data_IF_714462849175
#
_entry.id   IF_714462849175
#
_cell.length_a   1.000
_cell.length_b   1.000
_cell.length_c   1.000
_cell.angle_alpha   90.00
_cell.angle_beta   90.00
_cell.angle_gamma   90.00
#
_symmetry.space_group_name_H-M   'P 1'
#
loop_
_entity.id
_entity.type
_entity.pdbx_description
1 polymer ?
#
# COMPACT_ATOMS: atom_id res chain seq x y z
N UNK A 1 -36.07 5.91 8.20
CA UNK A 1 -35.29 5.64 9.01
C UNK A 1 -33.94 5.58 8.37
N UNK A 2 -32.81 5.33 8.89
CA UNK A 2 -31.50 5.20 7.96
C UNK A 2 -30.71 3.74 8.46
N UNK A 3 -30.42 3.47 7.77
CA UNK A 3 -29.29 1.75 8.02
C UNK A 3 -28.29 2.66 8.77
N UNK A 4 -28.02 1.71 10.26
CA UNK A 4 -26.94 2.03 10.59
C UNK A 4 -25.53 1.76 10.45
N UNK A 5 -24.60 2.24 10.58
CA UNK A 5 -23.14 2.14 10.29
C UNK A 5 -22.50 0.89 9.81
N UNK A 6 -22.80 -0.09 10.80
CA UNK A 6 -22.50 -1.87 10.71
C UNK A 6 -23.31 -2.93 9.24
N UNK A 7 -24.80 -2.02 9.84
CA UNK A 7 -25.29 -3.29 8.67
C UNK A 7 -25.01 -2.88 7.29
N UNK A 8 -24.52 -1.75 7.04
CA UNK A 8 -24.57 -1.34 5.35
C UNK A 8 -23.41 -1.99 4.99
N UNK A 9 -22.47 -2.56 5.78
CA UNK A 9 -21.02 -3.33 5.30
C UNK A 9 -21.53 -4.97 5.32
N UNK A 10 -22.31 -5.23 5.84
CA UNK A 10 -22.70 -6.24 5.57
C UNK A 10 -23.44 -6.57 4.09
N UNK A 11 -24.79 -6.12 4.10
CA UNK A 11 -25.41 -5.65 3.29
C UNK A 11 -24.65 -5.71 1.79
N UNK A 12 -23.86 -4.93 1.75
CA UNK A 12 -23.27 -4.47 0.73
C UNK A 12 -22.48 -6.07 0.35
N UNK A 13 -21.18 -6.60 1.44
CA UNK A 13 -20.43 -7.53 0.86
C UNK A 13 -21.66 -8.93 0.82
N UNK A 14 -22.83 -9.51 1.16
CA UNK A 14 -23.57 -9.71 1.17
C UNK A 14 -24.38 -10.17 -0.26
N UNK A 15 -24.46 -8.91 -0.92
CA UNK A 15 -25.38 -8.59 -2.58
C UNK A 15 -24.40 -9.04 -2.84
N UNK A 16 -22.63 -8.85 -2.97
CA UNK A 16 -22.01 -8.45 -3.97
C UNK A 16 -21.20 -10.50 -3.97
N UNK A 17 -20.50 -10.55 -2.70
CA UNK A 17 -20.03 -11.51 -2.53
C UNK A 17 -20.96 -12.94 -2.06
N UNK A 18 -21.66 -13.03 -1.59
CA UNK A 18 -22.89 -14.42 -0.98
C UNK A 18 -22.46 -14.26 0.63
N UNK A 19 -22.76 -15.58 0.51
CA UNK A 19 -22.33 -16.25 2.35
C UNK A 19 -20.59 -15.76 2.81
N UNK A 20 -19.59 -16.44 1.73
CA UNK A 20 -18.29 -16.81 2.09
C UNK A 20 -17.74 -15.67 1.07
N UNK A 21 -16.59 -15.18 1.62
CA UNK A 21 -15.57 -14.24 0.86
C UNK A 21 -14.47 -14.57 1.61
N UNK A 22 -12.93 -14.15 0.23
CA UNK A 22 -11.74 -14.54 0.56
C UNK A 22 -11.08 -13.37 1.95
N UNK A 23 -11.48 -11.98 1.52
CA UNK A 23 -10.55 -10.85 2.14
C UNK A 23 -11.40 -10.05 2.50
N UNK A 24 -11.53 -9.43 3.67
CA UNK A 24 -12.19 -8.06 4.05
C UNK A 24 -11.15 -7.29 4.93
N UNK A 25 -11.00 -6.00 4.40
CA UNK A 25 -10.09 -4.80 5.02
C UNK A 25 -10.54 -3.84 5.46
N UNK A 26 -9.67 -3.04 6.13
CA UNK A 26 -10.02 -2.00 6.74
C UNK A 26 -8.87 -1.20 7.66
N UNK A 27 -9.31 -0.17 7.97
CA UNK A 27 -8.17 0.49 9.09
C UNK A 27 -8.38 -0.44 10.49
N UNK A 28 -7.30 -0.48 11.14
CA UNK A 28 -6.94 -1.61 12.24
C UNK A 28 -7.68 -0.72 13.54
N UNK A 29 -8.78 0.03 13.78
CA UNK A 29 -9.85 0.86 14.16
C UNK A 29 -10.96 0.10 13.97
N UNK A 30 -11.18 -0.56 12.96
CA UNK A 30 -12.69 -0.93 12.43
C UNK A 30 -12.71 -2.32 12.96
N UNK A 31 -11.50 -2.81 13.29
CA UNK A 31 -11.57 -4.18 13.98
C UNK A 31 -12.70 -4.21 15.11
N UNK A 32 -12.75 -3.12 15.93
CA UNK A 32 -13.70 -3.23 17.07
C UNK A 32 -13.97 -2.03 17.12
N UNK A 33 -15.76 -1.65 16.95
CA UNK A 33 -16.37 -2.68 17.19
C UNK A 33 -17.30 -2.68 15.71
N UNK A 34 -16.70 -2.38 14.76
CA UNK A 34 -17.32 -2.61 13.53
C UNK A 34 -17.06 -4.05 12.83
N UNK A 35 -16.05 -4.34 12.28
CA UNK A 35 -15.90 -5.76 11.70
C UNK A 35 -16.28 -6.69 12.58
N UNK A 36 -16.08 -6.74 13.88
CA UNK A 36 -16.68 -7.72 14.84
C UNK A 36 -18.48 -7.35 14.49
N UNK A 37 -18.79 -6.34 14.76
CA UNK A 37 -20.45 -6.30 14.48
C UNK A 37 -20.80 -7.26 13.04
N UNK A 38 -20.13 -6.44 11.93
CA UNK A 38 -20.11 -7.03 10.60
C UNK A 38 -20.04 -8.81 11.07
N UNK A 39 -19.19 -9.34 11.41
CA UNK A 39 -18.71 -10.80 11.34
C UNK A 39 -20.25 -11.37 12.32
N UNK A 40 -20.65 -10.79 13.29
CA UNK A 40 -21.91 -11.08 14.36
C UNK A 40 -22.91 -11.12 13.62
N UNK A 41 -23.19 -9.99 12.79
CA UNK A 41 -24.60 -10.00 11.46
C UNK A 41 -24.30 -11.07 10.30
N UNK A 42 -23.76 -11.21 10.24
CA UNK A 42 -23.19 -12.72 8.63
C UNK A 42 -23.30 -13.67 9.64
N UNK A 43 -22.99 -14.35 10.61
CA UNK A 43 -22.95 -15.44 11.07
C UNK A 43 -24.92 -15.64 11.79
N UNK A 44 -25.44 -14.49 11.71
CA UNK A 44 -26.60 -14.36 12.37
C UNK A 44 -27.77 -14.62 11.25
N UNK A 45 -26.87 -14.56 9.81
CA UNK A 45 -27.69 -14.57 8.65
C UNK A 45 -27.44 -15.80 7.73
N UNK A 46 -26.28 -16.32 7.87
CA UNK A 46 -25.73 -17.90 7.37
C UNK A 46 -25.76 -18.84 9.01
N UNK A 47 -26.27 -18.56 9.57
CA UNK A 47 -26.69 -20.14 10.68
C UNK A 47 -25.01 -20.37 11.26
N UNK A 48 -24.68 -19.50 11.62
CA UNK A 48 -23.22 -19.80 12.10
C UNK A 48 -21.56 -19.81 11.16
N UNK A 49 -21.98 -19.72 9.84
CA UNK A 49 -21.05 -20.12 8.45
C UNK A 49 -19.80 -18.82 9.28
N UNK A 50 -18.56 -18.52 8.95
CA UNK A 50 -17.72 -18.20 8.76
C UNK A 50 -17.97 -17.02 7.48
N UNK A 51 -18.05 -15.72 7.49
CA UNK A 51 -18.14 -15.35 5.85
C UNK A 51 -16.74 -14.85 5.29
N UNK A 52 -15.58 -14.43 6.43
CA UNK A 52 -14.38 -14.39 5.66
C UNK A 52 -13.48 -14.92 6.14
N UNK A 53 -12.17 -14.98 5.27
CA UNK A 53 -11.11 -16.25 5.45
C UNK A 53 -9.94 -15.93 5.68
N UNK A 54 -9.58 -14.17 5.31
CA UNK A 54 -8.52 -13.36 6.07
C UNK A 54 -8.87 -12.00 6.21
N UNK A 55 -8.94 -11.22 7.19
CA UNK A 55 -9.06 -10.08 8.16
C UNK A 55 -7.58 -8.95 7.40
N UNK A 56 -7.81 -8.24 7.02
CA UNK A 56 -6.21 -7.44 6.98
C UNK A 56 -6.83 -6.21 7.68
N UNK A 57 -5.79 -5.57 8.40
CA UNK A 57 -5.99 -4.61 8.79
C UNK A 57 -4.64 -3.11 8.82
N UNK A 58 -4.74 -2.69 8.01
CA UNK A 58 -3.92 -1.40 8.01
C UNK A 58 -3.77 -0.65 9.48
N UNK A 59 -2.45 -0.35 9.49
CA UNK A 59 -1.67 0.61 10.78
C UNK A 59 -2.64 1.56 10.52
N UNK A 60 -2.36 2.63 11.67
CA UNK A 60 -2.43 4.55 11.38
C UNK A 60 -1.80 5.39 10.77
N UNK A 61 -2.22 6.23 10.48
CA UNK A 61 -1.22 7.61 10.74
C UNK A 61 -1.48 8.61 11.74
N UNK A 62 -0.40 8.76 12.06
CA UNK A 62 -0.24 9.63 13.14
C UNK A 62 0.13 11.03 12.79
N UNK A 63 0.10 11.65 13.57
CA UNK A 63 0.77 13.23 13.81
C UNK A 63 1.94 13.58 14.60
N UNK A 64 2.72 13.69 15.08
CA UNK A 64 3.63 13.94 16.50
C UNK A 64 3.23 12.85 17.20
N UNK A 65 3.28 12.13 17.33
CA UNK A 65 2.95 10.68 17.87
C UNK A 65 1.09 10.64 18.16
N UNK A 66 0.37 11.66 17.69
CA UNK A 66 -1.08 11.54 17.71
C UNK A 66 -2.02 11.08 16.88
N UNK A 67 -3.07 10.79 17.00
CA UNK A 67 -4.07 10.25 15.71
C UNK A 67 -4.07 11.33 15.29
N UNK A 68 -4.49 11.71 13.53
CA UNK A 68 -4.82 12.96 13.19
C UNK A 68 -6.26 12.88 12.66
N UNK A 69 -6.95 14.11 13.86
CA UNK A 69 -8.02 13.88 13.38
C UNK A 69 -9.11 15.29 12.70
N UNK A 70 -9.68 15.53 12.40
CA UNK A 70 -10.10 17.40 12.25
C UNK A 70 -10.21 18.27 13.54
N UNK A 71 -10.85 17.08 14.47
CA UNK A 71 -10.97 17.99 15.92
C UNK A 71 -9.79 18.08 16.35
N UNK A 72 -8.91 17.73 16.60
CA UNK A 72 -7.37 18.26 16.88
C UNK A 72 -6.99 19.26 16.05
N UNK A 73 -7.19 19.49 14.84
CA UNK A 73 -6.34 20.75 14.41
C UNK A 73 -5.31 19.99 13.62
N UNK A 74 -4.91 18.76 13.76
CA UNK A 74 -3.43 18.07 13.23
C UNK A 74 -3.89 17.55 11.62
N UNK A 75 -4.76 17.47 11.06
CA UNK A 75 -5.13 16.78 10.29
C UNK A 75 -4.37 17.78 9.12
N UNK A 76 -3.41 16.80 8.34
CA UNK A 76 -3.10 16.79 6.78
C UNK A 76 -3.77 15.77 5.78
N UNK A 77 -3.94 16.65 4.43
CA UNK A 77 -4.73 16.47 3.03
C UNK A 77 -3.64 15.22 2.85
N UNK A 78 -4.01 14.57 2.45
CA UNK A 78 -3.03 13.79 0.87
C UNK A 78 -3.02 14.18 -0.30
N UNK A 79 -4.12 15.34 -0.52
CA UNK A 79 -4.38 16.30 -1.67
C UNK A 79 -2.97 17.27 -1.96
N UNK A 80 -3.36 17.60 -0.73
CA UNK A 80 -2.35 19.37 -0.44
C UNK A 80 -0.86 18.66 -0.18
N UNK A 81 -0.62 17.31 0.21
CA UNK A 81 0.99 17.08 0.09
C UNK A 81 1.06 16.13 -1.40
N UNK A 82 0.21 16.07 -1.55
CA UNK A 82 0.64 15.77 -3.12
C UNK A 82 0.97 16.53 -4.48
N UNK A 83 0.02 18.02 -3.98
CA UNK A 83 0.03 18.98 -4.59
C UNK A 83 1.32 19.49 -4.64
N UNK A 84 1.86 19.30 -3.39
CA UNK A 84 3.30 19.97 -3.13
C UNK A 84 4.52 19.20 -3.55
N UNK A 85 4.45 18.12 -3.26
CA UNK A 85 5.38 16.75 -4.31
C UNK A 85 4.99 16.12 -5.14
N UNK A 86 4.05 16.19 -5.70
CA UNK A 86 3.59 14.70 -6.73
C UNK A 86 3.59 13.72 -5.78
N UNK A 87 1.81 13.57 -6.69
CA UNK A 87 1.32 11.88 -6.27
C UNK A 87 2.84 10.63 -5.84
N UNK A 88 3.24 10.72 -6.85
CA UNK A 88 4.73 9.78 -6.98
C UNK A 88 5.83 9.85 -5.10
N UNK A 89 5.88 10.57 -5.13
CA UNK A 89 6.74 10.84 -3.72
C UNK A 89 5.50 10.45 -2.78
N UNK A 90 4.88 10.73 -2.24
CA UNK A 90 3.48 10.33 -1.81
C UNK A 90 3.44 8.94 -1.31
N UNK A 91 3.38 7.91 -2.99
CA UNK A 91 3.10 6.84 -2.35
C UNK A 91 4.33 6.23 -2.07
N UNK A 92 5.72 6.69 -2.28
CA UNK A 92 6.94 6.02 -2.34
C UNK A 92 7.12 6.23 -0.91
N UNK A 93 6.35 7.47 -0.04
CA UNK A 93 6.70 7.53 1.40
C UNK A 93 5.56 6.60 2.41
N UNK A 94 4.50 6.21 1.89
CA UNK A 94 3.12 5.38 2.35
C UNK A 94 4.01 3.72 2.58
N UNK A 95 4.39 3.97 1.05
CA UNK A 95 4.83 2.32 0.79
C UNK A 95 6.39 1.92 1.94
N UNK A 96 7.34 3.13 1.95
CA UNK A 96 8.28 3.35 2.94
C UNK A 96 8.05 2.55 4.46
N UNK A 97 6.88 2.49 4.77
CA UNK A 97 6.61 1.52 5.67
C UNK A 97 5.45 0.15 5.71
N UNK A 98 5.67 -0.94 6.14
CA UNK A 98 5.01 -2.15 6.21
C UNK A 98 3.06 -1.72 6.63
N UNK A 99 1.99 -2.31 6.11
CA UNK A 99 0.96 -1.92 5.59
C UNK A 99 0.67 -2.10 7.09
N UNK A 100 1.02 -2.82 7.89
CA UNK A 100 0.13 -3.01 9.22
C UNK A 100 0.83 -2.17 10.34
N UNK A 101 2.08 -1.66 10.46
CA UNK A 101 2.99 -0.15 10.90
C UNK A 101 1.63 0.97 10.75
N UNK A 102 1.97 1.46 11.79
CA UNK A 102 1.91 2.70 12.32
C UNK A 102 3.10 3.96 11.16
N UNK A 103 2.48 4.88 10.56
CA UNK A 103 2.90 5.96 10.38
C UNK A 103 3.05 7.07 11.01
N UNK A 104 3.70 7.21 11.53
CA UNK A 104 3.92 8.86 12.16
C UNK A 104 4.25 10.02 10.81
N UNK A 105 3.80 10.40 10.73
CA UNK A 105 3.54 11.34 9.44
C UNK A 105 4.85 12.58 10.10
N UNK A 106 5.76 12.69 9.05
CA UNK A 106 7.02 13.30 8.58
C UNK A 106 7.35 14.27 7.86
N UNK A 107 7.24 15.02 7.25
CA UNK A 107 7.41 16.34 5.88
C UNK A 107 8.91 15.72 5.32
N UNK A 108 9.90 15.81 6.28
CA UNK A 108 11.51 15.45 6.20
C UNK A 108 11.69 14.16 5.61
N UNK A 109 10.97 13.20 6.28
CA UNK A 109 10.85 11.51 6.09
C UNK A 109 10.14 11.36 4.75
N UNK A 110 9.35 12.60 4.37
CA UNK A 110 8.76 12.55 2.47
C UNK A 110 9.50 13.02 2.22
N UNK A 111 10.53 13.49 2.21
CA UNK A 111 11.24 14.77 1.50
C UNK A 111 12.59 13.55 1.06
N UNK A 112 12.98 13.19 2.04
CA UNK A 112 14.33 11.87 1.88
C UNK A 112 14.05 10.65 0.70
N UNK A 113 12.79 10.24 0.32
CA UNK A 113 12.08 9.87 -0.74
C UNK A 113 12.74 10.48 -2.29
N UNK A 114 13.09 11.71 -2.38
CA UNK A 114 13.51 12.63 -3.80
C UNK A 114 14.37 11.55 -4.50
N UNK A 115 15.72 11.34 -3.47
CA UNK A 115 16.72 10.69 -4.28
C UNK A 115 16.38 9.84 -4.55
N UNK A 116 15.18 8.80 -4.16
CA UNK A 116 14.67 7.19 -5.09
C UNK A 116 14.36 8.29 -5.97
N UNK A 117 13.01 8.73 -5.82
CA UNK A 117 12.42 9.04 -6.70
C UNK A 117 13.30 9.61 -8.47
N UNK A 118 14.30 10.29 -8.11
CA UNK A 118 15.13 10.34 -8.87
C UNK A 118 16.04 9.78 -9.78
N UNK A 119 16.17 8.99 -9.05
CA UNK A 119 17.30 7.29 -9.39
C UNK A 119 15.57 6.56 -10.55
N UNK A 120 14.74 6.64 -9.92
CA UNK A 120 13.46 5.44 -10.57
C UNK A 120 13.58 6.36 -12.30
N UNK A 121 13.38 8.12 -11.92
CA UNK A 121 13.08 8.56 -13.04
C UNK A 121 14.14 8.88 -14.02
N UNK A 122 15.51 8.66 -13.51
CA UNK A 122 16.75 8.51 -14.47
C UNK A 122 16.90 7.56 -15.04
N UNK A 123 16.61 6.12 -13.89
CA UNK A 123 16.55 4.76 -14.99
C UNK A 123 16.01 4.60 -16.06
N UNK A 124 14.50 5.14 -16.23
CA UNK A 124 13.33 4.74 -17.20
C UNK A 124 14.54 5.68 -18.28
N UNK A 125 15.17 6.65 -18.53
CA UNK A 125 16.04 7.22 -19.64
C UNK A 125 17.30 6.29 -19.98
N UNK A 126 17.63 5.02 -19.19
CA UNK A 126 18.81 4.17 -19.69
C UNK A 126 18.41 2.87 -19.32
N UNK A 127 16.91 2.58 -19.93
CA UNK A 127 16.56 1.25 -20.32
C UNK A 127 17.32 0.71 -21.53
N UNK A 128 17.20 -0.86 -21.57
CA UNK A 128 17.85 -1.22 -22.37
C UNK A 128 16.91 -2.31 -23.37
N UNK A 129 17.23 -2.79 -24.75
CA UNK A 129 16.27 -3.80 -25.43
C UNK A 129 16.33 -5.56 -24.41
N UNK A 130 17.47 -5.56 -23.18
CA UNK A 130 17.60 -6.54 -22.46
C UNK A 130 17.61 -6.43 -21.23
N UNK A 131 16.96 -7.59 -20.50
CA UNK A 131 17.41 -7.73 -18.77
C UNK A 131 18.80 -8.54 -18.61
N UNK A 132 19.30 -8.09 -17.49
CA UNK A 132 20.67 -8.20 -17.20
C UNK A 132 20.10 -10.01 -16.43
N UNK A 133 20.69 -11.19 -16.30
CA UNK A 133 20.51 -12.06 -15.18
C UNK A 133 20.55 -11.89 -14.03
N UNK A 134 21.68 -11.15 -13.65
CA UNK A 134 21.45 -9.55 -12.20
C UNK A 134 20.35 -9.35 -11.95
N UNK A 135 19.69 -8.34 -12.49
CA UNK A 135 18.47 -7.35 -12.72
C UNK A 135 17.11 -8.52 -12.69
N UNK A 136 17.41 -9.54 -13.50
CA UNK A 136 16.17 -10.57 -13.53
C UNK A 136 15.81 -11.37 -11.81
N UNK A 137 17.15 -11.68 -11.17
CA UNK A 137 17.14 -12.09 -10.12
C UNK A 137 16.59 -10.94 -8.93
N UNK A 138 16.58 -10.03 -9.28
CA UNK A 138 16.11 -8.89 -8.18
C UNK A 138 14.67 -8.48 -8.40
N UNK A 139 14.15 -8.75 -9.96
CA UNK A 139 12.86 -8.66 -10.17
C UNK A 139 12.11 -9.99 -9.44
N UNK A 140 12.61 -10.90 -9.41
CA UNK A 140 12.04 -12.20 -8.56
C UNK A 140 12.45 -11.96 -7.09
N UNK A 141 12.99 -11.05 -6.27
CA UNK A 141 12.93 -11.15 -5.45
C UNK A 141 12.45 -9.96 -4.83
N UNK A 142 11.69 -8.82 -6.01
CA UNK A 142 11.08 -8.12 -5.54
C UNK A 142 9.41 -8.26 -5.39
N UNK A 143 8.93 -9.54 -6.14
CA UNK A 143 7.67 -9.92 -6.33
C UNK A 143 7.83 -11.10 -5.05
N UNK A 144 8.94 -11.39 -4.72
CA UNK A 144 8.79 -12.34 -3.39
C UNK A 144 8.75 -11.83 -2.37
N UNK A 145 8.91 -10.21 -1.90
CA UNK A 145 8.88 -9.96 -0.86
C UNK A 145 7.12 -9.19 -1.08
N UNK A 146 6.58 -9.69 -1.85
CA UNK A 146 5.16 -9.23 -1.49
C UNK A 146 4.40 -10.48 -1.14
N UNK A 147 4.63 -11.64 -1.38
CA UNK A 147 4.56 -12.80 -0.78
C UNK A 147 4.48 -13.05 0.88
N UNK A 148 5.44 -12.23 1.17
CA UNK A 148 5.91 -11.85 2.32
C UNK A 148 4.95 -11.01 3.01
N UNK A 149 3.36 -11.47 3.31
CA UNK A 149 2.64 -10.40 3.78
C UNK A 149 2.63 -9.06 3.16
N UNK A 150 2.88 -8.54 2.05
CA UNK A 150 3.17 -7.42 0.87
C UNK A 150 4.11 -6.40 1.63
N UNK A 151 5.30 -6.91 2.41
CA UNK A 151 6.58 -6.33 2.15
C UNK A 151 7.17 -5.30 1.29
N UNK A 152 6.41 -4.20 1.37
CA UNK A 152 6.68 -2.82 0.53
C UNK A 152 7.75 -2.25 1.28
N UNK A 153 8.39 -1.97 2.07
CA UNK A 153 9.68 -1.52 2.68
C UNK A 153 11.31 -2.16 1.94
N UNK A 154 10.71 -3.67 2.05
CA UNK A 154 11.78 -4.49 1.58
C UNK A 154 11.58 -4.15 -0.11
N UNK A 155 10.45 -4.55 -1.13
CA UNK A 155 10.10 -4.50 -2.22
C UNK A 155 10.74 -2.46 -2.74
N UNK A 156 10.83 -1.71 -1.91
CA UNK A 156 10.93 -0.36 -1.93
C UNK A 156 12.97 -1.05 -2.09
N UNK A 157 13.89 -1.26 -1.20
CA UNK A 157 14.77 -1.54 -0.90
C UNK A 157 15.39 -2.00 -2.54
N UNK A 158 14.57 -3.13 -3.17
CA UNK A 158 14.98 -3.70 -4.09
C UNK A 158 14.81 -3.08 -5.23
N UNK A 159 13.75 -1.88 -5.28
CA UNK A 159 14.00 -0.95 -6.51
C UNK A 159 14.59 0.16 -6.36
N UNK A 160 15.82 0.32 -5.23
CA UNK A 160 16.88 1.17 -5.09
C UNK A 160 18.08 0.47 -5.53
N UNK A 161 17.97 -0.70 -5.56
CA UNK A 161 19.30 -1.63 -5.73
C UNK A 161 18.90 -1.58 -7.80
N UNK A 162 18.04 -2.01 -7.82
CA UNK A 162 17.96 -2.12 -9.37
C UNK A 162 18.23 -0.54 -9.82
N UNK A 163 18.04 0.32 -9.79
CA UNK A 163 17.71 1.79 -10.08
C UNK A 163 19.51 1.76 -10.14
N UNK A 164 19.92 1.62 -9.21
CA UNK A 164 21.36 1.72 -8.59
C UNK A 164 22.33 1.41 -9.72
N UNK A 165 22.33 0.08 -9.89
CA UNK A 165 22.58 -1.13 -10.69
C UNK A 165 22.69 -1.03 -12.48
N UNK A 166 21.51 -0.18 -12.29
CA UNK A 166 21.00 0.25 -13.90
C UNK A 166 21.89 1.70 -14.33
N UNK A 167 21.96 2.42 -13.70
CA UNK A 167 22.43 4.07 -13.63
C UNK A 167 24.11 3.88 -13.73
N UNK A 168 24.55 2.45 -13.06
CA UNK A 168 25.86 1.87 -13.26
C UNK A 168 26.09 0.87 -14.43
N UNK A 169 25.20 0.64 -14.97
CA UNK A 169 25.66 0.37 -16.66
C UNK A 169 24.71 -1.13 -16.70
N UNK A 170 24.39 -1.72 -16.07
CA UNK A 170 23.40 -3.03 -15.76
C UNK A 170 21.80 -2.90 -16.59
N UNK A 171 21.48 -3.73 -17.68
CA UNK A 171 20.70 -3.45 -18.22
C UNK A 171 19.25 -4.12 -17.98
N UNK A 172 18.29 -3.11 -17.95
CA UNK A 172 16.70 -3.98 -17.75
C UNK A 172 15.74 -3.34 -19.07
N UNK A 173 15.04 -3.79 -19.69
CA UNK A 173 14.11 -3.52 -20.33
C UNK A 173 12.78 -2.69 -19.61
N UNK A 174 12.68 -2.05 -20.40
CA UNK A 174 11.83 -1.01 -19.99
C UNK A 174 10.15 -1.14 -19.52
N UNK A 175 9.21 -2.25 -20.02
CA UNK A 175 8.47 -3.35 -19.72
C UNK A 175 8.91 -3.79 -18.35
N UNK A 176 9.96 -4.34 -18.29
CA UNK A 176 10.38 -5.27 -17.24
C UNK A 176 10.60 -3.89 -15.85
N UNK A 177 10.88 -2.82 -16.37
CA UNK A 177 10.81 -2.14 -14.65
C UNK A 177 9.89 -1.14 -14.65
N UNK A 178 8.64 -0.84 -15.93
CA UNK A 178 7.30 -0.39 -15.52
C UNK A 178 5.99 -1.56 -14.50
N UNK A 179 6.92 -2.85 -15.06
CA UNK A 179 5.98 -3.76 -14.06
C UNK A 179 6.28 -3.83 -12.71
N UNK A 180 7.16 -3.11 -12.27
CA UNK A 180 7.73 -3.28 -10.83
C UNK A 180 7.58 -1.92 -10.32
N UNK A 181 7.89 -0.74 -10.81
CA UNK A 181 7.19 0.41 -10.65
C UNK A 181 5.65 0.47 -10.64
N UNK A 182 4.61 -0.25 -11.63
CA UNK A 182 3.52 0.10 -11.87
C UNK A 182 2.57 -0.96 -10.08
N UNK A 183 3.49 -1.82 -9.64
CA UNK A 183 2.73 -2.53 -8.57
C UNK A 183 2.81 -1.31 -7.76
N UNK A 184 3.62 -0.56 -7.38
CA UNK A 184 3.70 0.90 -6.40
C UNK A 184 2.66 1.62 -6.90
N UNK A 185 2.20 1.69 -8.18
CA UNK A 185 1.07 2.99 -8.44
C UNK A 185 2.10 3.65 -9.03
N UNK A 186 3.32 3.97 -8.90
CA UNK A 186 4.43 5.14 -9.58
C UNK A 186 3.65 5.07 -11.21
N UNK A 187 3.42 6.74 -11.39
CA UNK A 187 3.40 6.93 -12.84
C UNK A 187 4.63 7.68 -13.20
N UNK A 188 5.01 7.52 -14.64
CA UNK A 188 6.59 7.52 -15.46
C UNK A 188 6.49 8.07 -16.59
#
# INVERSE_FOLDING_TARGET
>A
GVPWWHIQDTTVAFENFGTHYDIHGGANELAYPHHEAHFAQYKALTVGENPVKIWMHVGLVLSNGEKMSKSLGNMVLSREIAEKYGQNLLRLYIFSTHYRDKIDYNENDLIDKKSLLEKIYNTINKTSDNTSQVISNLINEFFKSFEDDFDSPKAIEIIDKICTLVLQGESIRLQDFEKIIGVLGLSV
#
